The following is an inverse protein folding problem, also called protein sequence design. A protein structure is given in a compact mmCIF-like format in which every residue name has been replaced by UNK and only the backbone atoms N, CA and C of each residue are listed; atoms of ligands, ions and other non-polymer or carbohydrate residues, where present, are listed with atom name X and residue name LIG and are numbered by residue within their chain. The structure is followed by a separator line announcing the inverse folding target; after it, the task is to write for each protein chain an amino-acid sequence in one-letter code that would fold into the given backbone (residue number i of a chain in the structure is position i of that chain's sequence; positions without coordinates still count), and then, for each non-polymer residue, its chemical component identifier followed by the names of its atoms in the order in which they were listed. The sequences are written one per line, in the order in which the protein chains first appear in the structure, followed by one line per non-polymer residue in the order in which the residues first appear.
data_IF_676151137677
#
_entry.id   IF_676151137677
#
_cell.length_a   1.000
_cell.length_b   1.000
_cell.length_c   1.000
_cell.angle_alpha   90.00
_cell.angle_beta   90.00
_cell.angle_gamma   90.00
#
_symmetry.space_group_name_H-M   'P 1'
#
loop_
_entity.id
_entity.type
_entity.pdbx_description
1 polymer ?
#
# COMPACT_ATOMS: atom_id res chain seq x y z
N UNK A 1 25.76 1.80 32.99
CA UNK A 1 25.04 0.87 32.26
C UNK A 1 24.19 1.63 31.20
N UNK A 2 24.60 1.72 29.84
CA UNK A 2 24.01 2.75 29.07
C UNK A 2 22.19 2.42 29.14
N UNK A 3 21.84 3.29 28.80
CA UNK A 3 20.26 3.78 29.30
C UNK A 3 19.47 2.40 28.17
N UNK A 4 18.72 1.38 28.72
CA UNK A 4 17.61 0.85 27.13
C UNK A 4 17.27 1.77 26.86
N UNK A 5 17.10 1.86 25.47
CA UNK A 5 16.50 2.68 24.80
C UNK A 5 15.04 2.60 25.10
N UNK A 6 13.82 3.58 24.77
CA UNK A 6 12.76 3.29 25.04
C UNK A 6 11.89 2.29 24.42
N UNK A 7 12.10 2.16 23.09
CA UNK A 7 10.98 1.25 22.55
C UNK A 7 11.72 -0.14 22.82
N UNK A 8 12.61 -0.53 23.00
CA UNK A 8 13.19 -1.87 23.29
C UNK A 8 12.81 -2.09 24.82
N UNK A 9 12.72 -0.50 25.52
CA UNK A 9 12.18 -1.27 27.03
C UNK A 9 10.33 -1.29 27.06
N UNK A 10 10.00 -0.42 26.09
CA UNK A 10 8.48 -0.71 25.98
C UNK A 10 8.33 -2.05 26.11
N UNK A 11 8.09 -2.97 24.48
CA UNK A 11 8.34 -4.06 24.74
C UNK A 11 9.18 -5.30 25.65
N UNK A 12 9.85 -4.75 26.60
CA UNK A 12 10.58 -5.21 27.88
C UNK A 12 11.15 -6.59 26.97
N UNK A 13 11.85 -6.42 25.86
CA UNK A 13 12.42 -7.41 25.13
C UNK A 13 13.72 -8.00 25.85
N UNK A 14 14.62 -7.37 26.75
CA UNK A 14 15.14 -7.82 27.51
C UNK A 14 15.42 -8.55 28.37
N UNK A 15 13.61 -8.80 28.99
CA UNK A 15 12.92 -9.71 29.81
C UNK A 15 12.53 -11.28 29.29
N UNK A 16 11.59 -10.53 28.06
CA UNK A 16 11.11 -11.54 27.07
C UNK A 16 12.25 -12.63 26.94
N UNK A 17 13.83 -12.24 26.23
CA UNK A 17 14.52 -12.98 25.45
C UNK A 17 15.65 -13.45 26.73
N UNK A 18 15.24 -13.21 27.60
CA UNK A 18 16.61 -13.16 29.15
C UNK A 18 17.05 -14.81 28.88
N UNK A 19 18.03 -15.23 28.76
CA UNK A 19 18.91 -16.03 28.68
C UNK A 19 19.02 -17.25 27.50
N UNK A 20 18.94 -16.23 26.53
CA UNK A 20 18.68 -16.69 24.89
C UNK A 20 20.53 -16.46 24.76
N UNK A 21 21.07 -16.95 23.82
CA UNK A 21 22.82 -17.04 23.64
C UNK A 21 23.52 -15.73 23.49
N UNK A 22 22.94 -14.85 23.50
CA UNK A 22 23.34 -13.35 22.93
C UNK A 22 22.55 -12.41 24.18
N UNK A 23 22.77 -11.81 25.16
CA UNK A 23 22.40 -10.61 25.67
C UNK A 23 21.88 -9.46 24.75
N UNK A 24 20.58 -9.59 24.18
CA UNK A 24 19.45 -8.60 23.52
C UNK A 24 20.65 -7.21 23.21
N UNK A 25 20.82 -6.75 24.15
CA UNK A 25 21.96 -5.04 23.75
C UNK A 25 22.51 -5.46 23.42
N UNK A 26 23.35 -6.51 23.01
CA UNK A 26 24.51 -7.08 22.06
C UNK A 26 24.22 -7.31 21.13
N UNK A 27 23.00 -7.72 20.87
CA UNK A 27 22.53 -7.20 19.20
C UNK A 27 21.96 -6.31 18.79
N UNK A 28 22.02 -5.12 18.89
CA UNK A 28 20.97 -3.47 18.79
C UNK A 28 22.57 -3.08 18.82
N UNK A 29 22.17 -2.46 17.48
CA UNK A 29 22.94 -1.16 16.44
C UNK A 29 22.19 0.25 17.09
N UNK A 30 22.69 1.52 17.32
CA UNK A 30 21.18 2.88 17.15
C UNK A 30 22.37 3.32 16.35
N UNK A 31 21.67 4.32 15.59
CA UNK A 31 21.58 5.53 14.23
C UNK A 31 20.71 6.36 14.64
N UNK A 32 20.94 7.92 14.19
CA UNK A 32 19.86 8.93 14.29
C UNK A 32 19.80 9.47 12.87
N UNK A 33 20.61 9.16 11.93
CA UNK A 33 20.59 9.57 10.83
C UNK A 33 19.22 9.70 10.20
N UNK A 34 19.14 11.15 9.18
CA UNK A 34 18.05 11.06 8.24
C UNK A 34 17.93 10.02 7.35
N UNK A 35 18.52 8.86 6.96
CA UNK A 35 18.34 7.57 6.14
C UNK A 35 19.32 6.63 6.36
N UNK A 36 18.72 5.80 7.07
CA UNK A 36 20.00 4.06 7.19
C UNK A 36 19.79 3.33 6.08
N UNK A 37 21.07 2.61 6.47
CA UNK A 37 21.35 1.80 5.20
C UNK A 37 20.87 0.24 6.02
N UNK A 38 20.33 -0.19 6.13
CA UNK A 38 20.56 -2.04 6.56
C UNK A 38 20.57 -3.30 5.48
N UNK A 39 21.82 -3.47 5.95
CA UNK A 39 22.41 -4.64 5.15
C UNK A 39 22.08 -5.94 5.57
N UNK A 40 22.32 -7.31 5.12
CA UNK A 40 23.00 -8.85 5.71
C UNK A 40 24.27 -8.78 5.55
N UNK A 41 24.88 -8.46 6.04
CA UNK A 41 26.70 -8.39 6.43
C UNK A 41 26.95 -9.86 6.44
N UNK A 42 27.57 -10.58 4.72
CA UNK A 42 27.84 -11.65 4.64
C UNK A 42 29.45 -12.26 5.22
N UNK A 43 29.99 -11.18 5.57
CA UNK A 43 31.24 -11.29 6.46
C UNK A 43 31.02 -11.25 8.35
N UNK A 44 30.20 -10.53 8.41
CA UNK A 44 29.89 -10.66 10.12
C UNK A 44 29.27 -11.72 10.27
N UNK A 45 28.34 -11.95 9.27
CA UNK A 45 27.24 -13.38 9.33
C UNK A 45 25.77 -12.71 9.93
N UNK A 46 25.81 -11.46 10.23
CA UNK A 46 24.42 -10.97 10.79
C UNK A 46 24.25 -9.08 10.39
N UNK A 47 22.78 -8.65 10.01
CA UNK A 47 22.40 -7.84 9.78
C UNK A 47 22.94 -6.56 10.27
N UNK A 48 23.65 -5.58 9.71
CA UNK A 48 24.23 -4.23 10.95
C UNK A 48 23.86 -2.96 10.07
N UNK A 49 24.26 -1.90 10.13
CA UNK A 49 23.71 -0.66 10.08
C UNK A 49 25.05 -0.01 8.69
N UNK A 50 25.05 0.38 7.16
CA UNK A 50 25.86 0.48 6.44
C UNK A 50 26.08 1.86 5.68
N UNK A 51 27.23 2.11 5.05
CA UNK A 51 27.05 3.67 4.37
C UNK A 51 26.41 3.64 3.39
N UNK A 52 25.87 4.97 2.68
CA UNK A 52 24.48 5.16 1.66
C UNK A 52 25.74 4.28 0.50
N UNK A 53 26.76 4.10 0.24
CA UNK A 53 27.29 3.29 -0.97
C UNK A 53 26.35 1.57 -0.94
N UNK A 54 25.84 1.35 -0.17
CA UNK A 54 25.35 0.05 0.37
C UNK A 54 23.36 0.11 -0.78
N UNK A 55 23.23 1.38 -1.19
CA UNK A 55 21.72 1.46 -1.40
C UNK A 55 22.21 1.18 -2.84
N UNK A 56 23.01 0.67 -3.88
CA UNK A 56 22.66 -0.18 -4.94
C UNK A 56 23.29 -1.25 -4.73
N UNK A 57 23.12 -2.44 -3.28
CA UNK A 57 23.43 -3.82 -3.25
C UNK A 57 21.95 -4.00 -2.08
N UNK A 58 21.24 -3.68 -2.79
CA UNK A 58 20.03 -5.00 -2.43
C UNK A 58 19.41 -4.42 -0.33
N UNK A 59 19.57 -3.09 -0.20
CA UNK A 59 19.72 -2.91 1.34
C UNK A 59 18.00 -2.55 1.85
N UNK A 60 17.56 -2.73 3.09
CA UNK A 60 16.77 -1.99 3.25
C UNK A 60 16.99 -0.35 3.90
N UNK A 61 16.12 0.45 3.53
CA UNK A 61 16.33 1.61 3.46
C UNK A 61 14.97 2.52 5.09
N UNK A 62 16.36 2.52 6.10
CA UNK A 62 15.22 3.40 6.62
C UNK A 62 15.19 5.02 6.52
N UNK A 63 13.89 5.54 5.95
CA UNK A 63 13.77 6.71 5.97
C UNK A 63 13.35 7.63 7.16
N UNK A 64 14.04 8.39 7.62
CA UNK A 64 13.95 8.88 9.45
C UNK A 64 14.06 10.62 9.44
N UNK A 65 13.02 11.21 8.66
CA UNK A 65 13.06 12.46 8.65
C UNK A 65 13.16 13.33 9.56
N UNK A 66 12.67 12.63 11.17
CA UNK A 66 12.82 13.70 12.42
C UNK A 66 14.33 13.26 12.97
N UNK A 67 14.92 12.43 12.53
CA UNK A 67 16.31 12.21 13.06
C UNK A 67 16.62 11.31 14.56
N UNK A 68 15.23 10.31 14.74
CA UNK A 68 15.00 9.41 15.92
C UNK A 68 15.89 8.76 15.97
N UNK A 69 16.04 8.31 17.07
CA UNK A 69 16.87 7.12 18.01
C UNK A 69 16.02 5.88 16.95
N UNK A 70 16.74 5.21 15.69
CA UNK A 70 16.43 4.22 15.32
C UNK A 70 17.41 3.35 15.51
N UNK A 71 16.75 1.49 16.21
CA UNK A 71 17.31 0.69 16.83
C UNK A 71 17.25 -0.48 15.89
N UNK A 72 18.67 -0.99 15.48
CA UNK A 72 18.46 -2.36 14.61
C UNK A 72 19.17 -3.49 15.11
N UNK A 73 17.77 -4.26 15.43
CA UNK A 73 17.95 -5.94 16.39
C UNK A 73 18.68 -6.80 15.03
N UNK A 74 19.93 -7.25 15.54
CA UNK A 74 20.31 -8.46 14.52
C UNK A 74 19.59 -10.07 15.42
N UNK A 75 18.45 -10.19 14.32
CA UNK A 75 18.33 -10.91 14.94
C UNK A 75 18.84 -12.63 14.69
N UNK A 76 18.90 -13.27 12.78
CA UNK A 76 19.86 -14.18 12.46
C UNK A 76 20.98 -14.32 13.14
N UNK A 77 21.43 -15.14 13.50
CA UNK A 77 23.25 -14.90 14.37
C UNK A 77 23.11 -14.23 15.07
N UNK A 78 22.50 -13.39 15.21
CA UNK A 78 22.25 -12.37 16.04
C UNK A 78 22.30 -13.24 17.45
N UNK A 79 20.42 -12.51 17.89
CA UNK A 79 20.21 -12.75 18.65
C UNK A 79 19.83 -14.33 18.55
N UNK A 80 19.41 -15.06 17.60
CA UNK A 80 19.18 -16.25 17.80
C UNK A 80 20.40 -17.03 17.51
N UNK A 81 20.82 -17.95 17.33
CA UNK A 81 22.24 -18.36 16.96
C UNK A 81 21.55 -19.83 15.98
N UNK A 82 21.72 -19.88 14.98
CA UNK A 82 21.01 -20.98 14.00
C UNK A 82 19.82 -21.77 14.70
N UNK A 83 18.51 -20.64 14.94
CA UNK A 83 17.28 -21.88 14.54
C UNK A 83 16.56 -22.54 13.71
N UNK A 84 16.17 -23.45 14.21
CA UNK A 84 15.40 -24.72 13.91
C UNK A 84 14.12 -23.94 12.73
N UNK A 85 14.31 -24.36 11.32
CA UNK A 85 13.11 -23.50 10.85
C UNK A 85 13.82 -22.00 9.61
N UNK A 86 14.40 -21.38 10.47
CA UNK A 86 15.52 -20.32 9.64
C UNK A 86 14.15 -18.55 10.95
N UNK A 87 14.73 -17.88 10.46
CA UNK A 87 14.20 -16.68 11.18
C UNK A 87 14.48 -15.59 10.31
N UNK A 88 13.91 -14.51 10.66
CA UNK A 88 14.07 -12.74 9.73
C UNK A 88 15.53 -12.79 10.09
N UNK A 89 16.36 -12.11 9.44
CA UNK A 89 17.67 -11.69 9.47
C UNK A 89 17.40 -10.53 10.38
N UNK A 90 16.62 -9.84 10.45
CA UNK A 90 16.85 -8.27 11.59
C UNK A 90 15.55 -7.70 12.03
N UNK A 91 15.56 -6.92 12.90
CA UNK A 91 14.30 -5.82 12.86
C UNK A 91 14.58 -4.23 12.73
N UNK A 92 14.11 -3.76 12.00
CA UNK A 92 14.44 -1.94 13.08
C UNK A 92 13.17 -1.03 13.41
N UNK A 93 13.62 -0.93 14.88
CA UNK A 93 12.73 -0.04 15.91
C UNK A 93 12.79 1.05 16.18
N UNK A 94 11.61 1.57 16.02
CA UNK A 94 11.06 3.10 16.33
C UNK A 94 9.87 2.69 17.25
N UNK A 95 10.17 3.78 18.67
CA UNK A 95 9.13 3.79 19.05
C UNK A 95 7.74 3.33 19.08
N UNK A 96 6.73 2.99 18.21
CA UNK A 96 5.58 2.45 17.71
C UNK A 96 5.75 1.69 16.86
N UNK A 97 6.57 1.07 16.54
CA UNK A 97 6.87 0.51 15.10
C UNK A 97 7.93 -0.67 15.45
N UNK A 98 7.77 -1.93 14.48
CA UNK A 98 8.81 -2.72 14.62
C UNK A 98 8.27 -3.26 12.98
N UNK A 99 9.76 -3.37 12.37
CA UNK A 99 10.05 -3.57 11.02
C UNK A 99 10.57 -4.93 11.21
N UNK A 100 10.32 -6.20 10.90
CA UNK A 100 11.05 -7.19 10.68
C UNK A 100 11.50 -7.07 9.07
N UNK A 101 12.49 -7.43 8.81
CA UNK A 101 13.32 -7.30 7.45
C UNK A 101 14.33 -8.76 7.03
N UNK A 102 13.85 -9.55 6.15
CA UNK A 102 14.20 -10.77 5.33
C UNK A 102 15.04 -10.37 4.15
N UNK A 103 16.20 -10.93 4.15
CA UNK A 103 17.00 -10.22 3.29
C UNK A 103 17.20 -12.09 2.41
N UNK A 104 17.01 -11.33 0.80
CA UNK A 104 17.05 -12.46 -0.16
C UNK A 104 18.06 -11.90 -1.25
N UNK A 105 19.26 -11.06 -0.68
CA UNK A 105 20.16 -10.52 -1.34
C UNK A 105 20.89 -10.87 -2.62
N UNK A 106 20.85 -12.11 -2.00
CA UNK A 106 22.13 -13.10 -2.89
C UNK A 106 21.01 -14.23 -3.36
N UNK A 107 19.86 -14.06 -3.41
CA UNK A 107 19.17 -14.81 -4.61
C UNK A 107 19.30 -14.28 -6.18
N UNK A 108 19.13 -14.99 -7.23
CA UNK A 108 19.58 -14.82 -8.47
C UNK A 108 18.32 -15.10 -9.09
N UNK A 109 17.02 -15.57 -8.74
CA UNK A 109 16.06 -15.94 -9.48
C UNK A 109 14.93 -16.45 -10.75
N UNK A 110 16.79 -17.04 -11.51
CA UNK A 110 16.75 -17.61 -12.58
C UNK A 110 15.45 -18.26 -13.18
N UNK A 111 14.48 -19.13 -12.64
CA UNK A 111 13.16 -19.43 -12.80
C UNK A 111 12.34 -18.99 -11.92
N UNK A 112 11.26 -19.27 -12.83
CA UNK A 112 9.20 -18.51 -11.72
C UNK A 112 9.86 -19.05 -10.72
N UNK A 113 9.74 -21.04 -10.49
CA UNK A 113 9.78 -21.86 -9.60
C UNK A 113 11.23 -21.45 -8.50
N UNK A 114 12.11 -21.32 -8.86
CA UNK A 114 13.34 -20.41 -7.83
C UNK A 114 12.74 -18.90 -7.52
N UNK A 115 11.82 -18.33 -7.74
CA UNK A 115 11.40 -16.83 -7.27
C UNK A 115 10.42 -17.60 -6.47
N UNK A 116 9.19 -17.77 -6.49
CA UNK A 116 8.52 -18.46 -5.79
C UNK A 116 8.93 -19.45 -4.79
N UNK A 117 9.97 -20.22 -4.72
CA UNK A 117 10.55 -21.08 -3.55
C UNK A 117 11.58 -19.48 -2.61
N UNK A 118 12.13 -18.57 -3.38
CA UNK A 118 12.87 -17.75 -2.42
C UNK A 118 11.83 -16.79 -1.85
N UNK A 119 10.37 -16.81 -1.99
CA UNK A 119 9.20 -15.55 -1.12
C UNK A 119 9.61 -16.84 -0.33
N UNK A 120 8.65 -18.22 -0.68
CA UNK A 120 8.00 -18.81 0.71
C UNK A 120 8.79 -19.09 1.39
N UNK A 121 10.36 -19.25 1.23
CA UNK A 121 11.37 -19.65 2.44
C UNK A 121 11.21 -17.82 3.06
N UNK A 122 11.49 -17.02 1.91
CA UNK A 122 11.50 -15.73 3.08
C UNK A 122 10.43 -15.34 4.23
N UNK A 123 8.51 -15.71 3.36
CA UNK A 123 7.64 -15.95 3.89
C UNK A 123 7.99 -16.97 5.31
N UNK A 124 8.23 -17.83 5.30
CA UNK A 124 8.19 -18.88 6.46
C UNK A 124 9.06 -18.46 7.18
N UNK A 125 10.05 -18.37 7.14
CA UNK A 125 11.48 -17.23 7.99
C UNK A 125 10.12 -16.32 8.74
N UNK A 126 9.52 -15.32 8.49
CA UNK A 126 9.39 -14.14 8.70
C UNK A 126 8.13 -14.78 9.87
N UNK A 127 7.05 -15.78 9.31
CA UNK A 127 6.11 -16.33 10.14
C UNK A 127 6.63 -16.93 11.77
N UNK A 128 7.38 -17.92 11.08
CA UNK A 128 8.50 -18.30 12.44
C UNK A 128 8.79 -17.42 13.39
N UNK A 129 9.71 -16.44 13.26
CA UNK A 129 10.04 -15.18 13.64
C UNK A 129 8.90 -14.68 14.25
N UNK A 130 7.68 -14.64 13.60
CA UNK A 130 6.43 -13.66 14.05
C UNK A 130 5.94 -14.44 15.45
N UNK A 131 5.99 -15.55 15.43
CA UNK A 131 5.37 -16.90 16.05
C UNK A 131 6.27 -17.07 17.23
N UNK A 132 7.40 -16.77 17.35
CA UNK A 132 8.63 -16.78 18.25
C UNK A 132 8.52 -15.47 18.97
N UNK A 133 8.11 -14.62 18.50
CA UNK A 133 8.18 -13.04 18.98
C UNK A 133 7.39 -13.19 19.60
N UNK A 134 5.50 -13.28 19.14
CA UNK A 134 4.70 -13.55 19.91
C UNK A 134 4.68 -14.65 21.34
N UNK A 135 5.09 -15.80 21.41
CA UNK A 135 5.33 -16.35 22.61
C UNK A 135 5.95 -15.85 23.51
N UNK A 136 7.15 -15.37 23.23
CA UNK A 136 8.01 -14.55 23.98
C UNK A 136 7.31 -13.53 25.01
N UNK A 137 6.82 -12.47 24.39
CA UNK A 137 6.27 -11.60 24.92
C UNK A 137 4.80 -12.02 25.37
N UNK A 138 4.32 -12.83 24.68
CA UNK A 138 2.79 -13.32 25.47
C UNK A 138 3.03 -14.13 27.12
N UNK A 139 4.71 -14.97 27.35
CA UNK A 139 5.08 -15.62 28.31
C UNK A 139 4.89 -14.62 29.34
N UNK A 140 5.47 -13.27 28.98
CA UNK A 140 5.82 -12.19 30.09
C UNK A 140 4.43 -11.30 30.25
N UNK A 141 3.20 -11.77 29.53
CA UNK A 141 1.89 -10.65 29.79
C UNK A 141 1.97 -9.99 29.00
N UNK A 142 2.41 -9.85 28.01
CA UNK A 142 2.44 -8.58 26.89
C UNK A 142 2.45 -9.16 25.37
N UNK A 143 0.75 -8.40 24.70
CA UNK A 143 0.40 -8.61 23.35
C UNK A 143 1.27 -8.04 22.74
N UNK A 144 2.23 -8.53 21.51
CA UNK A 144 2.84 -7.58 20.49
C UNK A 144 2.27 -7.15 19.72
N UNK A 145 1.42 -7.65 19.42
CA UNK A 145 0.79 -6.75 18.21
C UNK A 145 -0.24 -5.67 18.64
N UNK A 146 -0.73 -5.66 20.18
CA UNK A 146 -0.79 -4.64 20.61
C UNK A 146 0.29 -3.30 20.77
N UNK A 147 1.43 -4.03 21.49
CA UNK A 147 2.04 -2.88 22.14
C UNK A 147 3.05 -2.16 21.29
N UNK A 148 3.03 -2.70 20.11
CA UNK A 148 3.65 -1.84 18.63
C UNK A 148 2.92 -2.54 17.86
N UNK A 149 3.39 -1.57 16.73
CA UNK A 149 2.95 -1.63 15.21
C UNK A 149 3.67 -2.96 14.66
N UNK A 150 3.56 -3.96 14.13
CA UNK A 150 4.65 -4.84 13.85
C UNK A 150 4.37 -4.80 12.24
N UNK A 151 5.41 -5.02 11.16
CA UNK A 151 5.30 -4.97 9.95
C UNK A 151 6.47 -6.01 9.51
N UNK A 152 6.62 -6.24 8.22
CA UNK A 152 7.47 -7.32 7.38
C UNK A 152 8.04 -6.62 5.98
N UNK A 153 9.48 -6.93 6.36
CA UNK A 153 9.61 -7.17 4.90
C UNK A 153 10.59 -7.58 4.26
N UNK A 154 10.53 -8.43 3.15
CA UNK A 154 11.34 -8.54 2.24
C UNK A 154 12.30 -8.81 1.19
N UNK A 155 13.47 -8.33 1.36
CA UNK A 155 14.57 -7.76 0.33
C UNK A 155 15.10 -8.11 -0.51
N UNK A 156 14.86 -8.02 -1.72
CA UNK A 156 15.63 -9.17 -2.91
C UNK A 156 16.78 -7.80 -3.54
N UNK A 157 17.65 -8.71 -4.46
CA UNK A 157 18.72 -8.11 -4.96
C UNK A 157 17.84 -7.20 -5.99
N UNK A 158 18.52 -5.93 -6.33
CA UNK A 158 17.88 -5.03 -8.02
C UNK A 158 18.03 -5.95 -8.77
N UNK A 159 18.52 -6.88 -9.36
CA UNK A 159 18.50 -8.08 -10.08
C UNK A 159 18.10 -8.76 -10.49
N UNK A 160 17.33 -9.15 -8.87
CA UNK A 160 16.21 -9.87 -8.97
C UNK A 160 14.76 -10.16 -9.73
N UNK A 161 14.44 -10.98 -10.40
CA UNK A 161 13.22 -11.20 -10.74
C UNK A 161 12.20 -10.85 -10.10
N UNK A 162 11.23 -10.10 -10.58
CA UNK A 162 10.17 -9.46 -9.62
C UNK A 162 8.93 -9.24 -10.52
N UNK A 163 7.77 -9.82 -9.69
CA UNK A 163 6.40 -10.17 -10.44
C UNK A 163 5.18 -9.28 -9.57
N UNK A 164 5.06 -7.90 -9.99
CA UNK A 164 4.36 -7.40 -9.08
C UNK A 164 2.73 -8.11 -8.70
N UNK A 165 2.07 -9.06 -9.46
CA UNK A 165 0.75 -9.43 -8.94
C UNK A 165 1.26 -10.99 -8.24
N UNK A 166 2.42 -11.55 -8.15
CA UNK A 166 2.53 -12.98 -7.85
C UNK A 166 3.18 -11.72 -6.18
N UNK A 167 4.31 -10.29 -5.77
CA UNK A 167 4.21 -9.87 -5.09
C UNK A 167 2.85 -9.26 -3.79
N UNK A 168 2.02 -9.21 -5.01
CA UNK A 168 0.64 -8.69 -4.05
C UNK A 168 -0.03 -9.67 -3.55
N UNK A 169 -0.21 -11.32 -4.21
CA UNK A 169 -0.74 -12.06 -4.03
C UNK A 169 -0.31 -12.42 -2.37
N UNK A 170 1.40 -12.69 -2.16
CA UNK A 170 2.02 -12.84 -1.20
C UNK A 170 1.60 -11.61 -0.13
N UNK A 171 1.70 -10.39 -0.26
CA UNK A 171 0.88 -9.42 0.31
C UNK A 171 0.07 -9.81 1.39
N UNK A 172 -1.26 -9.84 0.30
CA UNK A 172 -2.49 -10.17 0.89
C UNK A 172 -2.26 -11.54 2.01
N UNK A 173 -2.20 -12.80 1.01
CA UNK A 173 -1.74 -13.53 1.79
C UNK A 173 -1.85 -14.05 3.11
N UNK A 174 -0.10 -13.32 3.49
CA UNK A 174 0.73 -12.93 4.68
C UNK A 174 0.11 -11.84 5.88
N UNK A 175 -0.85 -10.72 4.83
CA UNK A 175 -1.62 -9.77 5.96
C UNK A 175 -2.93 -10.74 6.39
N UNK A 176 -3.53 -11.91 5.82
CA UNK A 176 -5.15 -12.37 6.08
C UNK A 176 -4.06 -13.21 6.99
N UNK A 177 -3.27 -14.27 6.80
CA UNK A 177 -3.05 -15.54 7.62
C UNK A 177 -2.48 -15.08 8.96
N UNK A 178 -1.55 -13.80 9.34
CA UNK A 178 -0.45 -13.48 10.45
C UNK A 178 -1.22 -11.71 10.46
N UNK A 179 -1.89 -11.30 10.14
CA UNK A 179 -2.45 -10.10 10.32
C UNK A 179 -0.97 -8.69 10.81
N UNK A 180 -0.90 -9.22 9.64
CA UNK A 180 0.65 -8.19 9.75
C UNK A 180 0.76 -7.48 8.63
N UNK A 181 1.12 -6.59 7.72
CA UNK A 181 1.48 -5.92 6.62
C UNK A 181 2.68 -6.42 6.23
N UNK A 182 2.78 -7.55 5.06
CA UNK A 182 4.06 -7.69 3.97
C UNK A 182 4.42 -6.63 2.86
N UNK A 183 6.18 -6.43 3.19
CA UNK A 183 6.39 -5.51 2.00
C UNK A 183 7.40 -6.32 1.05
N UNK A 184 7.68 -5.67 -0.25
CA UNK A 184 8.42 -5.98 -0.87
C UNK A 184 9.43 -4.91 -1.09
N UNK A 185 9.27 -3.51 -1.19
CA UNK A 185 9.52 -2.42 -1.01
C UNK A 185 10.99 -2.56 0.39
N UNK A 186 12.06 -1.78 -0.74
CA UNK A 186 13.44 -1.67 0.27
C UNK A 186 13.33 -0.54 0.61
N UNK A 187 12.17 0.47 1.30
CA UNK A 187 12.30 1.64 1.89
C UNK A 187 11.21 1.57 2.37
N UNK A 188 11.46 2.29 4.19
CA UNK A 188 9.89 2.51 5.03
C UNK A 188 10.49 3.85 5.48
N UNK A 189 9.37 4.69 5.51
CA UNK A 189 9.29 6.01 6.61
C UNK A 189 9.74 5.60 8.77
N UNK A 190 10.43 6.20 8.87
CA UNK A 190 9.90 6.16 10.46
C UNK A 190 9.80 7.91 11.00
N UNK A 191 8.37 7.85 10.92
CA UNK A 191 8.03 9.20 11.59
C UNK A 191 7.20 9.48 12.97
N UNK A 192 8.18 9.53 14.16
CA UNK A 192 6.72 9.75 15.37
C UNK A 192 5.85 10.15 15.09
N UNK A 193 4.49 10.56 15.22
CA UNK A 193 3.76 11.48 15.23
C UNK A 193 3.49 11.61 17.09
N UNK A 194 4.30 12.66 17.48
CA UNK A 194 4.28 12.81 18.80
C UNK A 194 2.43 12.96 19.28
N UNK A 195 2.42 12.21 20.34
CA UNK A 195 0.96 11.92 20.81
C UNK A 195 0.41 12.21 22.63
N UNK A 196 0.78 13.70 22.91
CA UNK A 196 0.38 13.82 23.74
C UNK A 196 -0.94 14.41 23.76
N UNK A 197 -1.62 12.83 24.26
CA UNK A 197 -3.34 12.95 24.39
C UNK A 197 -3.23 11.56 24.95
N UNK A 198 -2.79 10.90 25.87
CA UNK A 198 -3.19 10.19 26.88
C UNK A 198 -4.24 9.13 27.48
N UNK A 199 -5.34 9.93 27.20
CA UNK A 199 -6.78 9.59 27.78
C UNK A 199 -7.61 9.41 26.26
N UNK A 200 -7.37 9.40 25.33
CA UNK A 200 -8.46 8.99 24.47
C UNK A 200 -7.89 7.65 23.06
N UNK A 201 -6.76 7.00 23.92
CA UNK A 201 -6.15 5.97 22.77
C UNK A 201 -6.72 4.56 23.56
N UNK A 202 -7.99 4.96 23.72
CA UNK A 202 -8.41 3.02 23.39
C UNK A 202 -9.16 2.70 22.87
N UNK A 203 -8.46 2.71 21.39
CA UNK A 203 -8.83 1.49 20.00
C UNK A 203 -7.40 1.37 19.69
N UNK A 204 -6.86 -0.19 20.02
CA UNK A 204 -6.84 -1.60 19.40
C UNK A 204 -6.41 -1.62 18.44
N UNK A 205 -6.18 -2.75 18.00
CA UNK A 205 -6.14 -3.24 16.88
C UNK A 205 -6.54 -2.32 15.25
N UNK A 206 -5.81 -2.75 13.82
CA UNK A 206 -6.32 -2.08 12.35
C UNK A 206 -8.04 -1.99 12.86
N UNK A 207 -8.94 -1.25 13.20
CA UNK A 207 -9.84 -0.76 12.79
C UNK A 207 -9.46 -0.45 11.00
N UNK A 208 -9.17 -1.97 9.81
CA UNK A 208 -9.44 -1.67 8.46
C UNK A 208 -10.71 -1.63 8.74
N UNK A 209 -11.61 -0.34 8.00
CA UNK A 209 -12.99 -0.05 8.14
C UNK A 209 -13.18 -0.84 7.55
N UNK A 210 -14.40 -1.87 8.24
CA UNK A 210 -15.03 -2.81 7.83
C UNK A 210 -16.03 -2.17 6.67
N UNK A 211 -15.90 -3.28 5.71
CA UNK A 211 -16.66 -2.88 4.27
C UNK A 211 -18.39 -2.23 4.84
N UNK A 212 -18.66 -2.42 6.09
CA UNK A 212 -19.77 -1.55 7.14
C UNK A 212 -19.68 -0.15 6.93
N UNK A 213 -18.49 0.14 7.63
CA UNK A 213 -17.99 0.90 8.36
C UNK A 213 -17.67 2.31 7.17
N UNK A 214 -16.96 1.62 6.19
CA UNK A 214 -16.65 2.63 4.86
C UNK A 214 -17.76 2.13 4.42
N UNK A 215 -19.09 1.82 3.75
CA UNK A 215 -20.74 2.35 3.37
C UNK A 215 -20.79 3.16 4.24
N UNK A 216 -20.70 3.41 5.61
CA UNK A 216 -21.33 4.03 6.32
C UNK A 216 -20.80 5.60 6.30
N UNK A 217 -19.17 5.33 6.23
CA UNK A 217 -18.33 6.71 5.58
C UNK A 217 -18.45 7.21 4.32
N UNK A 218 -18.80 6.14 3.09
CA UNK A 218 -19.12 6.84 2.06
C UNK A 218 -20.74 7.91 2.14
N UNK A 219 -21.92 6.97 3.11
CA UNK A 219 -22.82 7.51 2.99
C UNK A 219 -22.99 9.02 3.87
N UNK A 220 -21.74 9.07 4.88
CA UNK A 220 -22.01 10.27 5.70
C UNK A 220 -21.52 11.61 4.80
N UNK A 221 -20.89 11.18 4.03
CA UNK A 221 -20.50 12.23 2.91
C UNK A 221 -19.31 13.19 3.40
N UNK A 222 -18.03 13.11 4.41
CA UNK A 222 -16.97 14.03 4.97
C UNK A 222 -16.56 13.70 3.83
N UNK A 223 -16.38 13.09 2.91
CA UNK A 223 -15.72 13.35 1.95
C UNK A 223 -16.07 14.09 0.99
N UNK A 224 -16.83 14.78 0.84
CA UNK A 224 -17.40 15.44 -0.57
C UNK A 224 -17.09 16.62 -0.43
N UNK A 225 -16.47 17.31 0.45
CA UNK A 225 -16.17 18.82 0.70
C UNK A 225 -16.90 19.99 0.44
N UNK A 226 -18.47 19.77 0.32
CA UNK A 226 -19.39 20.69 -0.21
C UNK A 226 -20.06 20.33 -1.98
N UNK A 227 -19.44 19.18 -2.50
CA UNK A 227 -19.88 18.66 -3.57
C UNK A 227 -21.06 18.01 -3.63
N UNK A 228 -21.88 18.35 -4.43
CA UNK A 228 -23.11 17.79 -4.41
C UNK A 228 -23.64 16.39 -4.46
N UNK A 229 -22.86 15.91 -5.90
CA UNK A 229 -23.18 14.53 -6.24
C UNK A 229 -22.27 13.81 -5.43
N UNK A 230 -23.28 12.28 -6.18
CA UNK A 230 -23.15 11.30 -5.04
C UNK A 230 -22.33 10.13 -5.46
N UNK A 231 -21.64 9.10 -4.84
CA UNK A 231 -20.94 8.21 -5.24
C UNK A 231 -21.84 7.22 -5.61
N UNK A 232 -21.57 6.67 -6.74
CA UNK A 232 -22.75 5.35 -7.00
C UNK A 232 -22.40 4.22 -6.38
N UNK A 233 -22.95 3.03 -6.01
CA UNK A 233 -23.38 2.05 -5.34
C UNK A 233 -22.31 1.17 -5.90
N UNK A 234 -22.29 0.90 -6.88
CA UNK A 234 -20.53 -0.03 -7.63
C UNK A 234 -19.38 0.65 -6.81
N UNK A 235 -18.97 1.39 -6.24
CA UNK A 235 -18.08 1.72 -6.09
C UNK A 235 -17.50 1.39 -4.76
N UNK A 236 -16.68 0.40 -4.60
CA UNK A 236 -15.55 -0.25 -3.15
C UNK A 236 -15.81 0.53 -2.39
N UNK A 237 -16.36 0.82 -1.33
CA UNK A 237 -16.27 2.03 -0.61
C UNK A 237 -15.15 1.34 0.41
N UNK A 238 -14.84 0.40 0.17
CA UNK A 238 -13.87 0.57 1.42
C UNK A 238 -12.60 0.49 1.10
N UNK A 239 -12.08 0.65 -0.69
CA UNK A 239 -10.98 1.05 -0.99
C UNK A 239 -11.04 2.35 -1.04
N UNK A 240 -12.31 3.17 -1.56
CA UNK A 240 -12.07 4.91 -1.43
C UNK A 240 -12.18 5.13 -0.51
N UNK A 241 -12.31 4.54 0.99
CA UNK A 241 -12.24 4.83 1.89
C UNK A 241 -10.62 5.30 2.38
N UNK A 242 -10.08 3.80 2.47
CA UNK A 242 -8.54 3.90 2.54
C UNK A 242 -8.05 4.50 1.27
N UNK A 243 -8.22 4.95 0.08
CA UNK A 243 -7.33 5.69 -0.78
C UNK A 243 -7.95 6.90 -0.33
N UNK A 244 -8.94 7.52 0.28
CA UNK A 244 -8.72 8.68 0.35
C UNK A 244 -7.94 9.41 2.06
N UNK A 245 -8.22 8.36 2.89
CA UNK A 245 -7.35 8.78 4.06
C UNK A 245 -5.61 8.78 4.50
N UNK A 246 -4.87 6.89 2.94
CA UNK A 246 -4.18 7.29 2.86
C UNK A 246 -3.36 8.82 2.38
N UNK A 247 -4.08 9.60 1.51
CA UNK A 247 -3.88 10.68 0.91
C UNK A 247 -4.54 11.93 0.83
N UNK A 248 -5.25 12.08 1.87
CA UNK A 248 -6.47 12.79 2.28
C UNK A 248 -6.60 14.45 1.33
N UNK A 249 -5.39 14.84 1.92
CA UNK A 249 -4.79 16.21 0.86
C UNK A 249 -5.22 16.40 -0.46
N UNK A 250 -5.03 15.22 -1.32
CA UNK A 250 -5.38 15.04 -2.96
C UNK A 250 -6.60 15.07 -3.02
N UNK A 251 -7.01 14.09 -2.15
CA UNK A 251 -8.88 13.87 -2.50
C UNK A 251 -9.70 15.03 -2.04
N UNK A 252 -9.35 16.05 -0.92
CA UNK A 252 -9.92 17.25 -0.52
C UNK A 252 -9.76 18.17 -1.23
N UNK A 253 -8.25 18.51 -2.25
CA UNK A 253 -8.33 19.19 -3.08
C UNK A 253 -8.75 19.13 -4.66
N UNK A 254 -9.49 17.80 -4.69
CA UNK A 254 -9.66 17.37 -5.68
C UNK A 254 -11.44 17.45 -5.69
N UNK A 255 -11.71 16.87 -4.82
CA UNK A 255 -13.56 16.96 -4.14
C UNK A 255 -13.66 18.79 -4.09
N UNK A 256 -12.96 19.48 -3.08
CA UNK A 256 -13.01 21.13 -3.56
C UNK A 256 -13.30 21.48 -4.72
N UNK A 257 -12.77 20.94 -5.67
CA UNK A 257 -12.44 21.79 -6.89
C UNK A 257 -13.84 21.34 -7.65
N UNK A 258 -13.94 20.57 -7.68
CA UNK A 258 -15.68 19.72 -7.91
C UNK A 258 -16.62 20.60 -7.56
N UNK A 259 -16.75 20.76 -5.87
CA UNK A 259 -17.59 21.65 -5.55
C UNK A 259 -17.83 23.03 -5.83
N UNK A 260 -16.47 23.79 -5.97
CA UNK A 260 -16.64 24.96 -6.37
C UNK A 260 -16.63 25.50 -7.94
N UNK A 261 -16.75 24.32 -8.81
CA UNK A 261 -16.45 24.40 -9.95
C UNK A 261 -17.49 23.88 -10.46
N UNK A 262 -18.59 24.95 -11.26
CA UNK A 262 -19.54 25.00 -12.13
C UNK A 262 -18.90 23.93 -13.71
N UNK A 263 -19.52 22.32 -13.78
CA UNK A 263 -18.62 21.65 -15.09
C UNK A 263 -19.32 22.46 -16.16
N UNK A 264 -20.55 23.25 -16.43
CA UNK A 264 -20.99 23.69 -17.81
C UNK A 264 -19.97 24.84 -18.28
N UNK A 265 -19.13 25.60 -17.28
CA UNK A 265 -18.42 26.60 -18.01
C UNK A 265 -16.86 26.02 -18.48
N UNK A 266 -16.45 24.51 -18.52
CA UNK A 266 -15.26 24.34 -18.76
C UNK A 266 -15.30 24.02 -20.17
N UNK A 267 -14.46 24.34 -20.64
CA UNK A 267 -13.77 24.12 -21.79
C UNK A 267 -13.66 22.70 -22.20
N UNK A 268 -14.24 21.93 -23.37
CA UNK A 268 -13.99 20.78 -23.86
C UNK A 268 -12.71 20.70 -24.80
N UNK A 269 -11.89 19.43 -24.23
CA UNK A 269 -10.50 18.62 -24.70
C UNK A 269 -9.44 19.32 -23.44
N UNK A 270 -9.95 20.20 -22.33
CA UNK A 270 -9.00 20.61 -21.57
C UNK A 270 -8.64 19.59 -20.41
N UNK A 271 -7.26 19.88 -20.26
CA UNK A 271 -6.77 19.25 -19.08
C UNK A 271 -6.22 20.01 -17.57
N UNK A 272 -6.78 19.94 -16.82
CA UNK A 272 -6.98 21.01 -15.62
C UNK A 272 -6.02 19.83 -14.43
N UNK A 273 -4.68 20.79 -14.08
CA UNK A 273 -3.84 20.32 -13.20
C UNK A 273 -4.18 20.80 -11.89
N UNK A 274 -3.71 20.05 -10.83
CA UNK A 274 -4.41 20.34 -9.35
C UNK A 274 -3.27 20.32 -8.53
N UNK A 275 -2.53 19.28 -8.99
CA UNK A 275 -1.06 18.47 -8.29
C UNK A 275 -0.56 18.20 -9.70
N UNK A 276 1.16 19.04 -9.64
CA UNK A 276 1.91 17.99 -11.29
C UNK A 276 2.27 16.76 -10.71
N UNK A 277 2.09 16.26 -11.70
CA UNK A 277 2.37 14.74 -11.64
C UNK A 277 1.15 13.87 -11.53
N UNK A 278 0.29 14.54 -10.51
CA UNK A 278 -0.26 13.61 -9.17
C UNK A 278 -2.59 13.81 -8.97
N UNK A 279 -2.53 14.51 -9.70
CA UNK A 279 -3.86 14.72 -9.44
C UNK A 279 -3.98 15.72 -10.93
N UNK A 280 -4.96 15.33 -11.89
CA UNK A 280 -5.75 16.45 -12.67
C UNK A 280 -6.87 16.02 -13.15
N UNK A 281 -7.45 17.12 -14.04
CA UNK A 281 -8.86 16.15 -13.86
C UNK A 281 -8.86 16.94 -16.03
N UNK A 282 -9.81 15.84 -16.67
CA UNK A 282 -9.78 16.33 -18.44
C UNK A 282 -11.08 16.39 -18.31
N UNK A 283 -11.26 17.18 -18.97
CA UNK A 283 -13.17 17.49 -19.35
C UNK A 283 -13.22 17.29 -21.05
N UNK A 284 -14.32 16.34 -20.96
CA UNK A 284 -14.60 15.59 -22.72
C UNK A 284 -15.58 16.10 -22.88
N UNK A 285 -16.23 15.84 -24.28
CA UNK A 285 -17.26 15.81 -24.83
C UNK A 285 -17.04 14.78 -26.33
N UNK A 286 -18.30 14.13 -26.04
CA UNK A 286 -17.93 13.21 -27.21
C UNK A 286 -19.35 12.57 -27.65
N UNK A 287 -19.63 11.68 -28.60
CA UNK A 287 -20.71 11.26 -28.42
C UNK A 287 -20.61 9.33 -28.08
N UNK A 288 -21.12 9.19 -27.08
CA UNK A 288 -20.78 8.02 -26.22
C UNK A 288 -20.84 7.01 -27.58
N UNK A 289 -20.26 5.76 -27.73
CA UNK A 289 -20.22 4.54 -28.22
C UNK A 289 -21.04 3.18 -27.99
N UNK A 290 -21.09 2.22 -28.89
CA UNK A 290 -21.28 0.87 -28.49
C UNK A 290 -20.65 0.20 -27.88
N UNK A 291 -20.76 -0.88 -26.90
CA UNK A 291 -20.12 -1.68 -25.86
C UNK A 291 -19.17 -2.08 -27.42
N UNK A 292 -19.21 -2.78 -28.24
CA UNK A 292 -18.05 -2.84 -29.54
C UNK A 292 -17.15 -2.45 -29.58
N UNK A 293 -17.37 -0.66 -29.53
CA UNK A 293 -16.78 0.04 -30.23
C UNK A 293 -15.67 1.09 -29.01
N UNK A 294 -15.98 0.28 -28.09
CA UNK A 294 -15.25 1.05 -26.74
C UNK A 294 -14.29 -0.17 -26.23
N UNK A 295 -13.18 -0.15 -25.11
CA UNK A 295 -12.37 -0.90 -24.73
C UNK A 295 -12.43 -1.27 -23.15
N UNK A 296 -12.46 -2.29 -23.09
CA UNK A 296 -11.94 -2.21 -21.25
C UNK A 296 -10.49 -1.88 -21.19
N UNK A 297 -10.12 -1.37 -20.15
CA UNK A 297 -9.05 -0.68 -19.87
C UNK A 297 -8.66 -0.45 -18.38
N UNK A 298 -7.49 -0.70 -18.06
CA UNK A 298 -7.35 -0.88 -16.59
C UNK A 298 -5.87 0.18 -16.23
N UNK A 299 -5.82 1.00 -15.10
CA UNK A 299 -4.68 1.89 -14.57
C UNK A 299 -3.45 0.97 -13.89
N UNK A 300 -2.51 1.63 -13.19
CA UNK A 300 -1.27 0.94 -12.35
C UNK A 300 -1.46 1.94 -10.96
N UNK A 301 -1.17 3.59 -11.73
CA UNK A 301 -0.70 4.40 -10.74
C UNK A 301 -1.58 5.27 -10.55
N UNK A 302 -2.93 5.54 -11.47
CA UNK A 302 -4.15 5.97 -10.95
C UNK A 302 -5.17 5.61 -10.76
N UNK A 303 -5.79 6.27 -10.02
CA UNK A 303 -7.77 5.94 -9.64
C UNK A 303 -7.91 6.79 -10.46
N UNK A 304 -9.57 6.37 -11.54
CA UNK A 304 -10.11 7.39 -12.16
C UNK A 304 -11.57 7.91 -11.48
N UNK A 305 -11.68 9.07 -11.16
CA UNK A 305 -12.58 9.52 -11.05
C UNK A 305 -13.76 9.87 -12.71
N UNK A 306 -14.71 9.30 -12.56
CA UNK A 306 -15.86 9.18 -13.85
C UNK A 306 -16.54 10.31 -13.68
N UNK A 307 -17.50 11.27 -13.77
CA UNK A 307 -18.55 12.13 -13.64
C UNK A 307 -19.11 12.55 -15.04
N UNK A 308 -20.42 11.82 -15.71
CA UNK A 308 -21.21 12.52 -16.70
C UNK A 308 -21.95 13.31 -16.31
N UNK A 309 -21.50 14.65 -16.01
CA UNK A 309 -22.69 15.82 -15.90
C UNK A 309 -23.88 16.03 -17.24
N UNK A 310 -23.39 15.41 -18.02
CA UNK A 310 -24.62 15.68 -19.09
C UNK A 310 -24.59 14.91 -20.23
N UNK A 311 -25.57 14.01 -20.83
CA UNK A 311 -25.43 13.14 -21.69
C UNK A 311 -26.20 11.37 -21.13
N UNK A 312 -25.96 10.56 -21.86
CA UNK A 312 -26.36 9.40 -21.82
C UNK A 312 -25.58 8.06 -22.00
N UNK A 313 -24.97 7.95 -20.82
CA UNK A 313 -23.30 7.18 -20.39
C UNK A 313 -24.00 5.83 -19.60
N UNK A 314 -23.65 4.33 -20.26
CA UNK A 314 -23.32 3.69 -19.28
C UNK A 314 -22.01 3.52 -18.83
N UNK A 315 -21.33 3.29 -18.07
CA UNK A 315 -20.46 2.74 -17.37
C UNK A 315 -20.11 1.07 -16.83
N UNK A 316 -18.93 0.44 -18.11
CA UNK A 316 -19.13 -0.91 -17.24
C UNK A 316 -17.76 -1.45 -16.39
N UNK A 317 -18.26 -2.68 -15.75
CA UNK A 317 -16.93 -3.13 -15.34
C UNK A 317 -16.81 -4.81 -15.07
N UNK A 318 -16.04 -5.28 -15.92
CA UNK A 318 -15.52 -6.56 -16.07
C UNK A 318 -14.67 -7.59 -15.27
N UNK A 319 -15.39 -8.62 -15.45
CA UNK A 319 -14.80 -9.61 -14.04
C UNK A 319 -13.64 -10.20 -14.93
N UNK A 320 -13.73 -11.65 -15.39
CA UNK A 320 -12.27 -11.71 -16.28
C UNK A 320 -12.05 -11.71 -16.91
N UNK A 321 -10.64 -11.16 -17.95
CA UNK A 321 -10.29 -10.44 -18.87
C UNK A 321 -8.77 -11.10 -19.36
N UNK A 322 -9.11 -10.70 -20.60
CA UNK A 322 -7.50 -10.79 -21.31
C UNK A 322 -7.01 -9.60 -21.64
N UNK A 323 -5.49 -9.69 -21.49
CA UNK A 323 -5.05 -8.47 -22.01
C UNK A 323 -4.77 -8.52 -23.71
N UNK A 324 -5.04 -7.10 -24.32
CA UNK A 324 -5.15 -7.06 -25.89
C UNK A 324 -3.58 -6.76 -26.37
N UNK A 325 -2.90 -5.72 -24.81
CA UNK A 325 -1.77 -5.32 -25.28
C UNK A 325 -0.94 -5.29 -23.93
N UNK A 326 0.36 -4.84 -24.36
CA UNK A 326 1.40 -4.48 -22.98
C UNK A 326 0.98 -3.47 -22.13
N UNK A 327 1.22 -3.07 -21.21
CA UNK A 327 0.61 -2.06 -20.72
C UNK A 327 1.85 -0.95 -21.34
N UNK A 328 1.11 0.25 -21.29
CA UNK A 328 1.50 1.32 -21.79
C UNK A 328 2.15 2.47 -20.66
N UNK A 329 2.92 2.76 -20.17
CA UNK A 329 3.57 3.44 -19.16
C UNK A 329 3.44 4.68 -18.97
N UNK A 330 2.85 5.37 -20.30
CA UNK A 330 2.88 6.74 -20.50
C UNK A 330 1.72 7.00 -20.47
N UNK A 331 0.47 6.12 -20.92
CA UNK A 331 -0.57 6.49 -20.52
C UNK A 331 -1.58 5.85 -19.44
N UNK A 332 -0.65 5.41 -18.72
CA UNK A 332 -1.17 4.71 -17.27
C UNK A 332 -1.77 3.13 -18.02
N UNK A 333 -1.59 2.57 -18.83
CA UNK A 333 -2.97 1.28 -19.80
C UNK A 333 -2.82 0.52 -19.81
N UNK A 334 -3.61 -0.10 -19.35
CA UNK A 334 -3.43 -1.93 -20.43
C UNK A 334 -5.39 -1.90 -20.92
N UNK A 335 -5.21 -1.88 -22.22
CA UNK A 335 -6.54 -2.75 -22.92
C UNK A 335 -6.81 -4.16 -22.86
N UNK A 336 -7.76 -4.19 -22.95
CA UNK A 336 -8.31 -6.13 -22.59
C UNK A 336 -10.00 -6.74 -23.33
N UNK A 337 -10.02 -7.70 -23.91
CA UNK A 337 -11.22 -8.28 -24.11
C UNK A 337 -11.85 -9.32 -22.67
N UNK A 338 -12.67 -9.49 -23.18
CA UNK A 338 -13.52 -10.36 -22.09
C UNK A 338 -14.49 -11.53 -23.51
N UNK A 339 -14.68 -12.26 -22.73
CA UNK A 339 -15.93 -13.29 -23.00
C UNK A 339 -16.81 -13.43 -22.00
N UNK A 340 -16.30 -13.02 -20.98
CA UNK A 340 -18.18 -12.91 -20.06
C UNK A 340 -18.78 -11.95 -19.75
N UNK A 341 -19.56 -12.08 -19.41
CA UNK A 341 -20.94 -10.41 -19.80
C UNK A 341 -20.46 -9.06 -18.59
N UNK A 342 -20.30 -8.33 -19.04
CA UNK A 342 -20.01 -6.83 -18.62
C UNK A 342 -20.82 -6.26 -17.61
N UNK A 343 -20.57 -5.78 -16.71
CA UNK A 343 -21.73 -5.68 -15.96
C UNK A 343 -21.72 -3.90 -16.07
N UNK A 344 -23.13 -3.48 -16.27
CA UNK A 344 -23.17 -1.73 -16.57
C UNK A 344 -24.07 -1.37 -15.63
N UNK A 345 -23.64 -0.28 -15.39
CA UNK A 345 -24.52 1.03 -14.67
C UNK A 345 -24.61 2.23 -15.26
N UNK A 346 -25.60 3.11 -15.41
CA UNK A 346 -26.54 4.13 -15.78
C UNK A 346 -25.42 5.51 -15.11
N UNK A 347 -24.94 6.61 -15.81
CA UNK A 347 -24.09 7.61 -15.09
C UNK A 347 -25.12 8.76 -14.93
N UNK A 348 -25.90 9.00 -14.22
CA UNK A 348 -27.14 10.25 -14.24
C UNK A 348 -25.41 10.99 -13.95
N UNK A 349 -25.88 12.57 -13.80
CA UNK A 349 -25.65 13.69 -13.07
C UNK A 349 -25.38 13.95 -11.97
N UNK A 350 -26.43 12.84 -11.32
CA UNK A 350 -26.08 13.37 -9.94
C UNK A 350 -25.23 11.82 -9.25
N UNK A 351 -24.06 11.58 -10.04
CA UNK A 351 -23.56 10.56 -9.35
C UNK A 351 -22.01 10.54 -9.94
N UNK A 352 -20.73 9.84 -9.27
CA UNK A 352 -20.28 9.68 -10.05
C UNK A 352 -19.75 8.60 -9.83
N UNK A 353 -18.48 7.77 -10.50
CA UNK A 353 -17.81 6.68 -10.34
C UNK A 353 -16.40 7.14 -10.36
N UNK A 354 -15.83 5.76 -9.16
CA UNK A 354 -14.06 5.59 -9.44
C UNK A 354 -14.08 4.02 -9.60
N UNK A 355 -12.81 3.74 -10.38
CA UNK A 355 -12.37 2.75 -10.77
C UNK A 355 -10.83 2.99 -10.28
N UNK A 356 -10.73 1.87 -9.35
CA UNK A 356 -9.19 1.64 -8.53
C UNK A 356 -8.28 0.94 -9.99
N UNK A 357 -6.82 0.52 -9.68
CA UNK A 357 -6.29 -0.25 -10.48
C UNK A 357 -6.60 -1.70 -10.82
N UNK A 358 -7.65 -2.20 -9.95
CA UNK A 358 -8.02 -3.34 -9.44
C UNK A 358 -9.34 -3.55 -10.67
N UNK A 359 -9.96 -2.69 -10.92
CA UNK A 359 -11.24 -2.32 -11.52
C UNK A 359 -11.20 -2.22 -12.81
N UNK A 360 -11.36 -3.54 -13.99
CA UNK A 360 -11.14 -3.94 -15.26
C UNK A 360 -12.55 -2.69 -16.17
N UNK A 361 -12.47 -1.27 -16.20
CA UNK A 361 -13.40 -0.62 -16.63
C UNK A 361 -14.20 -0.47 -17.94
N UNK A 362 -15.06 -0.30 -18.80
CA UNK A 362 -15.49 0.53 -19.87
C UNK A 362 -16.20 1.46 -19.64
N UNK A 363 -16.02 2.92 -19.50
CA UNK A 363 -16.29 3.78 -19.69
C UNK A 363 -17.36 4.30 -20.92
N UNK A 364 -18.11 5.29 -21.25
CA UNK A 364 -18.32 5.79 -22.19
C UNK A 364 -18.76 4.96 -23.07
N UNK A 365 -19.81 3.87 -22.72
CA UNK A 365 -20.75 3.68 -23.40
C UNK A 365 -22.03 4.28 -23.51
N UNK A 366 -22.35 3.82 -24.56
CA UNK A 366 -24.52 4.44 -24.91
C UNK A 366 -25.09 3.55 -23.73
N UNK A 367 -26.06 4.75 -23.64
CA UNK A 367 -27.51 3.74 -22.98
C UNK A 367 -28.37 3.58 -24.21
N UNK A 368 -28.61 4.43 -25.26
CA UNK A 368 -29.80 4.60 -26.01
C UNK A 368 -29.02 4.26 -27.33
N UNK A 369 -29.35 3.91 -28.66
CA UNK A 369 -29.05 4.17 -30.03
C UNK A 369 -28.31 5.37 -30.40
N UNK A 370 -29.50 6.64 -30.03
CA UNK A 370 -28.70 7.76 -30.56
C UNK A 370 -28.49 8.47 -28.98
N UNK A 371 -27.19 8.47 -28.20
CA UNK A 371 -27.38 9.17 -27.32
C UNK A 371 -27.11 10.41 -26.92
N UNK A 372 -26.84 10.99 -28.39
CA UNK A 372 -26.68 12.56 -28.37
C UNK A 372 -24.87 12.80 -27.90
N UNK A 373 -24.70 14.14 -27.35
CA UNK A 373 -23.81 14.67 -26.56
C UNK A 373 -23.33 14.19 -25.49
N UNK A 374 -22.52 13.63 -25.04
CA UNK A 374 -22.21 13.38 -23.89
C UNK A 374 -21.16 14.80 -23.16
N UNK A 375 -20.86 15.02 -21.81
CA UNK A 375 -20.12 15.69 -21.40
C UNK A 375 -19.37 15.51 -20.04
N UNK A 376 -17.98 15.15 -19.87
CA UNK A 376 -17.92 14.13 -18.43
C UNK A 376 -16.09 14.68 -18.12
N UNK A 377 -16.37 14.85 -16.93
CA UNK A 377 -14.93 14.81 -16.05
C UNK A 377 -14.35 13.59 -15.64
N UNK A 378 -13.24 13.27 -16.12
CA UNK A 378 -12.17 12.61 -15.93
C UNK A 378 -11.17 13.18 -14.88
N UNK A 379 -11.34 12.84 -13.58
CA UNK A 379 -9.91 12.85 -12.59
C UNK A 379 -8.81 11.64 -12.31
N UNK A 380 -7.80 11.91 -12.46
CA UNK A 380 -6.96 11.11 -12.55
C UNK A 380 -6.36 11.33 -11.03
N UNK A 381 -6.39 10.51 -9.91
CA UNK A 381 -5.49 11.14 -8.67
C UNK A 381 -4.76 9.73 -8.38
N UNK A 382 -3.49 10.07 -8.07
CA UNK A 382 -2.18 9.17 -7.61
C UNK A 382 -3.15 8.06 -6.79
N UNK A 383 -2.48 6.77 -6.90
CA UNK A 383 -3.01 6.23 -6.35
C UNK A 383 -1.99 5.35 -5.03
N UNK A 384 -2.49 5.51 -4.13
CA UNK A 384 -1.39 5.20 -2.96
C UNK A 384 -1.34 3.74 -2.61
N UNK A 385 0.03 3.19 -3.07
CA UNK A 385 0.38 1.56 -3.01
C UNK A 385 0.40 1.42 -1.86
#
# INVERSE_FOLDING_TARGET
MMAVPQAISNLQLRRAFRGYAAELMDCVETRSDAVVYVIDDNDRGISCFAGAEAAVSGCFIGLNPANHELHLLSIDNGLFKSPEGGVADCALIHADLFAFVEFKSNAEGKTQDSVTYTYEKAISQLEHTLEMFNAKLADIGLDFRKAVEVVCHIIVSPIFPRQSAMEMNYCMRFAIDNGVELSFDNQRIFSHTDNQNHTERTMTNENLMTAAEAQQWVESREWANGWSVNADKSIDALEFANQYHRNKALWDKLFKFLAETDPMTLEAGKKIVLEEGRLWINVLEYTPKSAEETKIESHRNFVDLQYTYEGNELMGVAGKVTPINEYDPVKDRTNYSTDEEIVYSPAPADRFFLYFPKDMHQPSVRSVENPGISRKLVGKIEYAK
#
